data_IF_510207712975
#
_entry.id   IF_510207712975
#
_cell.length_a   1.000
_cell.length_b   1.000
_cell.length_c   1.000
_cell.angle_alpha   90.00
_cell.angle_beta   90.00
_cell.angle_gamma   90.00
#
_symmetry.space_group_name_H-M   'P 1'
#
loop_
_entity.id
_entity.type
_entity.pdbx_description
1 polymer ?
#
# COMPACT_ATOMS: atom_id res chain seq x y z
N UNK A 1 2.04 -2.43 -20.31
CA UNK A 1 1.18 -3.67 -20.71
C UNK A 1 2.81 -4.33 -20.49
N UNK A 2 4.02 -3.75 -20.72
CA UNK A 2 5.10 -4.18 -20.34
C UNK A 2 5.57 -4.72 -19.02
N UNK A 3 5.11 -3.28 -17.85
CA UNK A 3 5.36 -3.29 -16.95
C UNK A 3 4.80 -4.64 -15.83
N UNK A 4 3.37 -4.70 -16.38
CA UNK A 4 2.67 -5.57 -15.86
C UNK A 4 3.35 -7.17 -16.09
N UNK A 5 3.91 -7.23 -17.23
CA UNK A 5 4.53 -8.85 -18.29
C UNK A 5 5.84 -9.21 -16.69
N UNK A 6 6.02 -7.92 -17.11
CA UNK A 6 7.45 -8.06 -15.71
C UNK A 6 6.92 -8.52 -14.46
N UNK A 7 5.99 -7.62 -13.82
CA UNK A 7 5.89 -8.14 -12.83
C UNK A 7 5.44 -9.27 -12.24
N UNK A 8 4.80 -10.29 -13.35
CA UNK A 8 4.15 -11.87 -13.37
C UNK A 8 5.12 -12.29 -13.55
N UNK A 9 6.46 -11.95 -13.93
CA UNK A 9 7.70 -12.96 -14.09
C UNK A 9 8.49 -12.63 -12.53
N UNK A 10 8.60 -11.35 -11.90
CA UNK A 10 9.33 -11.29 -11.01
C UNK A 10 9.05 -9.87 -10.54
N UNK A 11 9.03 -9.81 -9.13
CA UNK A 11 8.90 -8.89 -8.38
C UNK A 11 7.36 -8.47 -7.79
N UNK A 12 6.45 -9.15 -8.28
CA UNK A 12 5.01 -9.42 -7.99
C UNK A 12 5.05 -8.50 -6.42
N UNK A 13 3.84 -7.55 -6.14
CA UNK A 13 3.75 -7.15 -4.99
C UNK A 13 5.20 -5.69 -4.14
N UNK A 14 6.20 -5.91 -5.02
CA UNK A 14 7.52 -5.22 -4.45
C UNK A 14 7.28 -4.04 -4.82
N UNK A 15 8.20 -3.20 -5.46
CA UNK A 15 8.45 -1.89 -5.70
C UNK A 15 8.46 -1.58 -7.27
N UNK A 16 7.80 -0.61 -7.95
CA UNK A 16 7.96 -0.03 -8.97
C UNK A 16 8.34 1.50 -9.05
N UNK A 17 9.26 2.32 -10.08
CA UNK A 17 9.54 3.48 -10.06
C UNK A 17 8.69 3.95 -11.55
N UNK A 18 8.55 5.15 -11.27
CA UNK A 18 7.73 5.95 -12.59
C UNK A 18 8.92 7.08 -12.40
N UNK A 19 9.20 7.67 -13.40
CA UNK A 19 9.54 9.17 -13.96
C UNK A 19 8.43 9.69 -14.87
N UNK A 20 7.80 11.00 -14.08
CA UNK A 20 6.37 11.42 -14.63
C UNK A 20 6.05 12.69 -13.85
N UNK A 21 5.83 13.54 -14.53
CA UNK A 21 5.15 14.94 -14.29
C UNK A 21 3.81 15.18 -14.84
N UNK A 22 3.62 14.11 -15.04
CA UNK A 22 2.01 13.48 -15.07
C UNK A 22 1.28 12.95 -14.59
N UNK A 23 0.23 13.78 -13.80
CA UNK A 23 -0.16 13.21 -12.33
C UNK A 23 -1.43 11.95 -12.98
N UNK A 24 -1.40 12.37 -13.64
CA UNK A 24 -2.58 11.14 -14.61
C UNK A 24 -2.48 9.90 -14.56
N UNK A 25 -0.92 9.60 -15.03
CA UNK A 25 0.00 8.62 -15.51
C UNK A 25 0.51 8.08 -14.28
N UNK A 26 0.95 8.83 -12.87
CA UNK A 26 1.48 8.52 -11.98
C UNK A 26 -0.06 7.54 -11.33
N UNK A 27 -1.36 8.03 -11.07
CA UNK A 27 -2.14 7.50 -10.56
C UNK A 27 -2.92 6.23 -11.47
N UNK A 28 -2.42 6.18 -12.56
CA UNK A 28 -2.78 5.06 -13.47
C UNK A 28 -1.66 3.93 -13.14
N UNK A 29 -0.48 4.26 -12.89
CA UNK A 29 0.73 3.46 -12.84
C UNK A 29 0.08 2.82 -11.21
N UNK A 30 0.36 3.79 -10.40
CA UNK A 30 -0.14 3.29 -8.87
C UNK A 30 -1.60 1.98 -8.67
N UNK A 31 -2.76 2.40 -9.52
CA UNK A 31 -4.02 1.82 -9.87
C UNK A 31 -3.44 0.74 -10.73
N UNK A 32 -3.00 0.02 -11.42
CA UNK A 32 -2.67 -0.55 -12.53
C UNK A 32 -1.42 -2.14 -12.41
N UNK A 33 -0.41 -1.50 -11.25
CA UNK A 33 0.68 -2.23 -11.06
C UNK A 33 0.45 -2.80 -9.46
N UNK A 34 0.93 -4.28 -9.52
CA UNK A 34 0.52 -4.86 -8.26
C UNK A 34 2.13 -5.20 -8.07
N UNK A 35 2.00 -3.90 -7.49
CA UNK A 35 3.12 -3.47 -6.02
C UNK A 35 2.66 -2.47 -4.69
N UNK A 36 3.76 -2.92 -3.85
CA UNK A 36 2.89 -1.92 -2.94
C UNK A 36 3.89 -0.71 -2.33
N UNK A 37 4.95 -0.60 -3.04
CA UNK A 37 5.27 1.34 -3.44
C UNK A 37 5.50 1.47 -4.95
N UNK A 38 4.75 2.32 -5.08
CA UNK A 38 5.64 3.08 -6.38
C UNK A 38 6.03 4.45 -6.19
N UNK A 39 7.43 4.34 -6.60
CA UNK A 39 8.76 5.44 -6.37
C UNK A 39 8.13 6.62 -7.67
N UNK A 40 8.13 7.89 -7.01
CA UNK A 40 7.72 8.63 -8.32
C UNK A 40 8.94 9.58 -7.92
N UNK A 41 10.17 9.68 -9.61
CA UNK A 41 10.71 10.90 -9.98
C UNK A 41 11.72 10.45 -8.51
N UNK A 42 11.97 9.33 -8.30
CA UNK A 42 13.49 8.97 -7.21
C UNK A 42 13.86 7.87 -7.94
N UNK A 43 15.07 7.39 -7.08
CA UNK A 43 15.58 6.20 -7.92
C UNK A 43 14.92 5.09 -6.64
N UNK A 44 14.46 4.38 -7.14
CA UNK A 44 14.05 2.62 -6.23
C UNK A 44 14.98 2.23 -5.63
N UNK A 45 16.16 1.98 -6.05
CA UNK A 45 16.83 1.34 -5.19
C UNK A 45 17.58 2.23 -3.63
N UNK A 46 17.36 3.45 -3.87
CA UNK A 46 17.57 3.96 -2.31
C UNK A 46 16.66 5.11 -2.09
N UNK A 47 15.23 4.72 -2.50
CA UNK A 47 14.15 5.60 -1.40
C UNK A 47 13.06 4.32 -1.32
N UNK A 48 13.05 2.80 -1.86
CA UNK A 48 11.99 2.09 -1.07
C UNK A 48 11.88 1.94 0.01
N UNK A 49 13.22 1.58 0.32
CA UNK A 49 13.37 1.04 2.12
C UNK A 49 13.24 2.66 3.22
N UNK A 50 12.70 3.34 2.59
CA UNK A 50 12.02 5.17 3.20
C UNK A 50 13.16 5.96 3.11
N UNK A 51 12.27 6.60 3.40
CA UNK A 51 12.84 8.63 3.00
C UNK A 51 12.62 9.66 3.50
N UNK A 52 13.11 10.27 4.03
CA UNK A 52 12.21 11.56 4.53
C UNK A 52 11.67 12.16 3.60
N UNK A 53 12.17 12.52 2.27
CA UNK A 53 11.29 12.99 1.38
C UNK A 53 10.17 12.15 0.99
N UNK A 54 10.14 10.87 0.83
CA UNK A 54 9.00 10.74 0.54
C UNK A 54 7.78 9.83 1.29
N UNK A 55 8.21 10.27 2.68
CA UNK A 55 7.20 9.58 3.92
C UNK A 55 7.06 8.27 4.13
N UNK A 56 7.82 7.52 3.61
CA UNK A 56 7.86 5.79 3.53
C UNK A 56 9.12 5.39 4.96
N UNK A 57 8.45 4.96 5.73
CA UNK A 57 9.49 4.37 7.11
C UNK A 57 10.38 3.64 6.56
N UNK A 58 11.43 4.13 7.19
CA UNK A 58 13.16 3.73 6.84
C UNK A 58 12.98 2.39 7.35
N UNK A 59 13.56 1.34 6.44
CA UNK A 59 13.90 0.16 6.71
C UNK A 59 14.50 -0.63 5.98
N UNK A 60 14.94 -1.83 6.19
CA UNK A 60 15.82 -2.56 5.00
C UNK A 60 14.94 -3.92 4.68
N UNK A 61 13.73 -3.97 5.49
CA UNK A 61 12.42 -5.13 5.16
C UNK A 61 11.46 -4.54 5.01
N UNK A 62 11.21 -4.94 3.08
CA UNK A 62 10.01 -4.43 2.49
C UNK A 62 9.04 -5.75 2.40
N UNK A 63 7.33 -5.65 3.02
CA UNK A 63 6.40 -6.27 2.60
C UNK A 63 6.30 -6.09 1.13
N UNK A 64 5.48 -7.24 0.54
CA UNK A 64 5.46 -7.30 -0.46
C UNK A 64 3.73 -7.51 -0.84
N UNK A 65 2.87 -7.64 0.39
CA UNK A 65 1.64 -8.04 0.48
C UNK A 65 0.96 -9.49 -0.05
N UNK A 66 0.16 -9.97 -0.19
CA UNK A 66 -0.67 -11.14 -1.19
C UNK A 66 -0.11 -10.93 -2.17
N UNK A 67 0.35 -10.15 -2.83
CA UNK A 67 0.63 -10.17 -4.35
C UNK A 67 2.11 -11.05 -4.29
N UNK A 68 2.87 -11.07 -3.48
CA UNK A 68 4.38 -11.35 -3.16
C UNK A 68 4.18 -13.02 -2.12
N UNK A 69 2.97 -12.80 -1.72
CA UNK A 69 3.10 -13.95 -0.94
C UNK A 69 3.62 -13.57 0.58
N UNK A 70 3.41 -12.38 1.37
CA UNK A 70 3.64 -11.60 2.97
C UNK A 70 2.41 -11.10 3.18
N UNK A 71 2.60 -11.26 4.81
CA UNK A 71 1.82 -11.12 5.44
C UNK A 71 1.77 -9.25 5.71
N UNK A 72 2.42 -8.58 5.68
CA UNK A 72 2.64 -7.51 5.18
C UNK A 72 3.06 -6.71 3.92
N UNK A 73 2.36 -5.15 3.57
CA UNK A 73 2.29 -4.49 1.80
C UNK A 73 3.33 -3.54 2.82
N UNK A 74 3.62 -3.21 3.28
CA UNK A 74 4.21 -2.02 3.76
C UNK A 74 5.85 -1.96 4.32
N UNK A 75 6.54 -0.88 4.95
CA UNK A 75 7.88 -0.68 4.56
C UNK A 75 7.63 -1.72 6.64
N UNK A 76 8.49 -2.17 6.88
CA UNK A 76 8.55 -3.22 8.44
C UNK A 76 8.58 -2.26 9.03
N UNK A 77 8.04 -2.10 10.06
CA UNK A 77 8.43 -1.29 11.93
C UNK A 77 8.30 -1.91 12.77
N UNK A 78 8.75 -1.53 13.83
CA UNK A 78 8.32 -1.70 15.48
C UNK A 78 6.89 -2.44 15.27
N UNK A 79 5.85 -1.60 14.62
CA UNK A 79 4.43 -1.43 14.88
C UNK A 79 3.93 -3.16 14.50
N UNK A 80 4.98 -3.84 13.43
CA UNK A 80 4.34 -5.10 12.92
C UNK A 80 5.20 -6.20 14.03
N UNK A 81 5.25 -6.00 15.21
CA UNK A 81 5.86 -6.60 15.73
C UNK A 81 5.20 -6.82 17.19
N UNK A 82 4.16 -5.66 17.21
CA UNK A 82 3.36 -5.65 18.23
C UNK A 82 2.22 -6.21 18.75
N UNK A 83 1.96 -6.71 19.22
CA UNK A 83 0.58 -7.57 19.94
C UNK A 83 -0.40 -5.91 20.28
N UNK A 84 -1.25 -5.89 19.44
CA UNK A 84 -2.27 -4.58 19.76
C UNK A 84 -3.46 -5.50 20.40
N UNK A 85 -4.17 -4.69 21.73
CA UNK A 85 -5.08 -5.19 22.00
C UNK A 85 -6.75 -4.05 21.81
N UNK A 86 -7.13 -4.09 21.22
CA UNK A 86 -8.38 -2.96 20.70
C UNK A 86 -9.65 -2.63 21.22
N UNK A 87 -9.97 -2.10 22.63
CA UNK A 87 -11.42 -1.83 23.29
C UNK A 87 -12.27 -1.50 22.56
N UNK A 88 -13.11 -1.93 22.37
CA UNK A 88 -14.28 -1.40 21.53
C UNK A 88 -15.54 -1.64 22.26
N UNK A 89 -16.12 -0.15 22.98
CA UNK A 89 -17.04 -0.18 23.78
C UNK A 89 -18.20 -0.03 22.69
N UNK A 90 -19.31 -0.38 23.09
CA UNK A 90 -20.62 0.45 22.51
C UNK A 90 -20.76 1.61 22.43
N UNK A 91 -20.85 2.64 21.66
CA UNK A 91 -21.31 3.29 21.45
C UNK A 91 -23.00 3.89 21.48
N UNK A 92 -23.28 4.31 22.64
CA UNK A 92 -24.55 4.52 22.98
C UNK A 92 -25.41 5.44 22.15
N UNK A 93 -24.41 6.55 21.25
CA UNK A 93 -24.60 7.78 20.32
C UNK A 93 -24.96 7.48 18.78
N UNK A 94 -24.12 6.32 18.98
CA UNK A 94 -24.61 5.96 17.08
C UNK A 94 -25.74 5.19 17.14
N UNK A 95 -26.39 5.49 16.10
CA UNK A 95 -27.81 5.30 15.32
C UNK A 95 -27.18 4.31 14.56
N UNK A 96 -27.74 3.46 14.82
CA UNK A 96 -27.58 1.69 13.57
C UNK A 96 -28.74 1.88 12.52
N UNK A 97 -28.62 2.26 11.53
CA UNK A 97 -29.48 2.09 10.53
C UNK A 97 -30.14 1.02 10.13
N UNK A 98 -31.54 0.82 10.44
CA UNK A 98 -32.50 -0.49 10.10
C UNK A 98 -32.17 -0.72 8.77
N UNK A 99 -31.77 -1.84 8.58
CA UNK A 99 -32.38 -2.34 6.67
C UNK A 99 -33.22 -1.32 6.10
N UNK A 100 -34.13 -1.24 6.28
CA UNK A 100 -34.89 -0.16 5.63
C UNK A 100 -33.89 1.37 5.03
N UNK A 101 -33.55 2.08 6.14
CA UNK A 101 -32.54 3.23 5.33
C UNK A 101 -31.35 2.81 4.61
N UNK A 102 -30.61 1.32 5.06
CA UNK A 102 -29.57 1.11 4.12
C UNK A 102 -30.21 0.59 2.88
N UNK A 103 -30.97 0.08 2.73
CA UNK A 103 -31.20 -0.63 1.16
C UNK A 103 -32.54 0.28 1.08
N UNK A 104 -32.68 1.46 0.48
CA UNK A 104 -33.45 2.53 -0.14
C UNK A 104 -32.77 2.47 -1.39
N UNK A 105 -33.84 2.39 -2.51
CA UNK A 105 -33.73 2.44 -3.49
C UNK A 105 -33.80 3.61 -4.46
#
# INVERSE_FOLDING_TARGET
>A
RIAKTNLTMEGNGHTAGIHSNDQANVIKAGTELSVSRLIVNAPCATTAGGSIQNGLPVTNTLGCGSWGNNSISENFTYKHLLNITRIAPLSARIHVPSDAEIWTD
#
